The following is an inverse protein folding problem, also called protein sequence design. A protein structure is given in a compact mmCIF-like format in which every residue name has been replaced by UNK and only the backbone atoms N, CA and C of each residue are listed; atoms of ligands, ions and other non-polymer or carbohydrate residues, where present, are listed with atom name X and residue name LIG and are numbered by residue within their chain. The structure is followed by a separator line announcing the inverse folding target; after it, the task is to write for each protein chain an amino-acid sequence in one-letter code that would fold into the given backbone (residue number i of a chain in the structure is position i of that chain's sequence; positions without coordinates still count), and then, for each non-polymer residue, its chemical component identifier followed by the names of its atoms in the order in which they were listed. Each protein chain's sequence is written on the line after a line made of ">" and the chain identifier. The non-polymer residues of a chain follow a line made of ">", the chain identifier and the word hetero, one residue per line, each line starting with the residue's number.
data_IF_065391701319
#
_entry.id   IF_065391701319
#
_cell.length_a   1.000
_cell.length_b   1.000
_cell.length_c   1.000
_cell.angle_alpha   90.00
_cell.angle_beta   90.00
_cell.angle_gamma   90.00
#
_symmetry.space_group_name_H-M   'P 1'
#
loop_
_entity.id
_entity.type
_entity.pdbx_description
1 polymer ?
#
# COMPACT_ATOMS: atom_id res chain seq x y z
N UNK A 1 -26.55 -1.70 6.34
CA UNK A 1 -27.95 -2.44 6.21
C UNK A 1 -27.98 -2.75 4.70
N UNK A 2 -26.68 -2.79 3.89
CA UNK A 2 -26.07 -3.20 2.70
C UNK A 2 -25.28 -4.66 2.68
N UNK A 3 -25.00 -4.74 3.68
CA UNK A 3 -24.48 -6.45 3.41
C UNK A 3 -25.35 -7.45 4.03
N UNK A 4 -26.29 -7.19 4.61
CA UNK A 4 -27.13 -7.88 5.11
C UNK A 4 -28.16 -8.70 3.99
N UNK A 5 -28.17 -8.26 2.92
CA UNK A 5 -29.34 -8.19 1.93
C UNK A 5 -28.61 -9.01 0.64
N UNK A 6 -27.17 -8.70 0.91
CA UNK A 6 -26.54 -10.04 -0.51
C UNK A 6 -26.55 -11.41 0.75
N UNK A 7 -26.04 -11.22 1.76
CA UNK A 7 -26.00 -12.73 2.12
C UNK A 7 -27.78 -13.69 2.19
N UNK A 8 -28.75 -13.11 1.88
CA UNK A 8 -30.08 -13.58 1.75
C UNK A 8 -30.35 -13.87 0.44
N UNK A 9 -29.83 -13.08 -0.82
CA UNK A 9 -29.57 -13.33 -2.38
C UNK A 9 -28.86 -14.88 -2.44
N UNK A 10 -27.64 -14.93 -1.98
CA UNK A 10 -26.74 -15.71 -1.73
C UNK A 10 -27.68 -17.42 -1.40
N UNK A 11 -28.25 -17.32 -0.01
CA UNK A 11 -29.06 -18.33 0.59
C UNK A 11 -30.36 -18.77 -0.07
N UNK A 12 -31.10 -18.12 -1.16
CA UNK A 12 -32.35 -17.92 -2.00
C UNK A 12 -31.63 -18.95 -3.09
N UNK A 13 -30.37 -18.75 -3.71
CA UNK A 13 -30.10 -19.21 -4.86
C UNK A 13 -29.21 -20.99 -4.22
N UNK A 14 -29.05 -20.85 -3.28
CA UNK A 14 -28.39 -22.42 -2.77
C UNK A 14 -29.71 -23.02 -2.54
N UNK A 15 -30.89 -22.80 -2.40
CA UNK A 15 -32.12 -23.48 -1.85
C UNK A 15 -33.03 -24.13 -3.10
N UNK A 16 -32.59 -23.92 -4.76
CA UNK A 16 -32.93 -24.05 -5.81
C UNK A 16 -32.19 -25.33 -6.50
N UNK A 17 -31.24 -25.42 -6.14
CA UNK A 17 -30.06 -26.26 -6.63
C UNK A 17 -30.29 -27.92 -5.83
N UNK A 18 -31.22 -28.28 -5.26
CA UNK A 18 -31.87 -29.37 -4.81
C UNK A 18 -33.26 -29.65 -6.03
N UNK A 19 -32.68 -30.10 -7.29
CA UNK A 19 -34.12 -30.66 -7.56
C UNK A 19 -34.47 -32.20 -7.62
N UNK A 20 -35.22 -32.77 -7.01
CA UNK A 20 -35.35 -33.78 -6.54
C UNK A 20 -35.53 -34.80 -8.04
N UNK A 21 -34.50 -35.79 -8.61
CA UNK A 21 -34.93 -36.65 -9.65
C UNK A 21 -35.91 -37.23 -9.30
N UNK A 22 -37.20 -36.71 -9.94
CA UNK A 22 -38.38 -38.06 -9.58
C UNK A 22 -38.09 -38.93 -11.12
N UNK A 23 -38.01 -40.09 -10.51
CA UNK A 23 -38.18 -41.25 -11.89
C UNK A 23 -39.40 -41.55 -12.13
N UNK A 24 -39.91 -41.72 -12.80
CA UNK A 24 -41.05 -41.47 -13.55
C UNK A 24 -40.94 -42.83 -13.66
N UNK A 25 -42.06 -43.61 -12.83
CA UNK A 25 -42.31 -45.09 -13.47
C UNK A 25 -42.96 -45.40 -14.75
N UNK A 26 -42.33 -46.19 -15.41
CA UNK A 26 -43.04 -46.28 -16.56
C UNK A 26 -43.17 -47.63 -17.05
N UNK A 27 -43.64 -48.48 -15.54
CA UNK A 27 -44.27 -49.97 -15.91
C UNK A 27 -44.69 -50.80 -16.96
N UNK A 28 -43.75 -50.90 -17.34
CA UNK A 28 -43.97 -52.10 -18.73
C UNK A 28 -44.00 -53.28 -18.43
N UNK A 29 -45.12 -53.64 -18.73
CA UNK A 29 -45.76 -54.97 -18.02
C UNK A 29 -45.56 -55.77 -19.17
N UNK A 30 -44.10 -56.16 -19.86
CA UNK A 30 -43.99 -56.99 -20.79
C UNK A 30 -43.29 -57.61 -21.10
N UNK A 31 -42.50 -58.94 -20.41
CA UNK A 31 -41.07 -59.42 -20.61
C UNK A 31 -40.77 -60.52 -21.87
N UNK A 32 -40.67 -60.09 -22.87
CA UNK A 32 -40.61 -60.62 -23.72
C UNK A 32 -39.23 -61.54 -23.91
N UNK A 33 -38.88 -63.34 -24.21
CA UNK A 33 -38.11 -63.77 -24.18
C UNK A 33 -36.95 -63.22 -25.31
N UNK A 34 -35.35 -63.50 -25.37
CA UNK A 34 -34.51 -63.09 -26.42
C UNK A 34 -35.03 -63.90 -27.90
N UNK A 35 -35.16 -63.18 -28.74
CA UNK A 35 -35.09 -63.77 -30.34
C UNK A 35 -36.39 -63.38 -31.00
N UNK A 36 -37.20 -62.66 -31.29
CA UNK A 36 -38.44 -62.44 -32.43
C UNK A 36 -38.59 -61.31 -32.52
N UNK A 37 -38.24 -60.55 -33.29
CA UNK A 37 -39.09 -59.13 -34.16
C UNK A 37 -38.13 -58.62 -35.02
N UNK A 38 -37.16 -59.18 -35.58
CA UNK A 38 -36.34 -58.48 -36.80
C UNK A 38 -36.81 -58.73 -38.12
N UNK A 39 -37.22 -59.88 -37.97
CA UNK A 39 -37.87 -60.90 -39.36
C UNK A 39 -39.41 -60.05 -39.83
N UNK A 40 -39.76 -59.45 -39.08
CA UNK A 40 -41.52 -59.74 -39.07
C UNK A 40 -41.60 -58.22 -39.81
N UNK A 41 -40.86 -57.47 -39.27
CA UNK A 41 -41.20 -55.91 -39.62
C UNK A 41 -40.92 -55.59 -40.77
N UNK A 42 -39.91 -56.31 -41.40
CA UNK A 42 -39.62 -55.82 -43.07
C UNK A 42 -40.08 -56.18 -44.24
N UNK A 43 -41.05 -57.87 -44.03
CA UNK A 43 -41.80 -58.44 -44.75
C UNK A 43 -42.98 -57.31 -44.86
N UNK A 44 -43.62 -57.09 -43.78
CA UNK A 44 -44.67 -55.71 -43.83
C UNK A 44 -44.37 -54.52 -44.30
N UNK A 45 -43.20 -54.26 -44.48
CA UNK A 45 -42.73 -52.44 -44.90
C UNK A 45 -41.92 -53.04 -46.83
N UNK A 46 -42.05 -54.12 -46.97
CA UNK A 46 -41.57 -54.28 -48.05
C UNK A 46 -42.39 -53.43 -49.72
N UNK A 47 -43.97 -53.71 -49.69
CA UNK A 47 -44.67 -53.12 -50.54
C UNK A 47 -44.79 -51.62 -50.39
N UNK A 48 -44.41 -50.65 -49.49
CA UNK A 48 -44.47 -49.14 -48.82
C UNK A 48 -42.52 -49.09 -49.91
N UNK A 49 -42.07 -49.68 -48.77
CA UNK A 49 -40.39 -49.35 -49.40
C UNK A 49 -40.55 -49.10 -51.49
N UNK A 50 -40.66 -50.20 -51.49
CA UNK A 50 -40.89 -50.51 -53.43
C UNK A 50 -42.19 -49.05 -53.86
N UNK A 51 -43.05 -48.73 -53.22
CA UNK A 51 -43.67 -47.38 -53.87
C UNK A 51 -42.83 -46.04 -54.08
N UNK A 52 -42.12 -45.75 -52.93
CA UNK A 52 -41.08 -44.62 -52.92
C UNK A 52 -39.97 -44.87 -53.72
N UNK A 53 -39.54 -45.80 -54.40
CA UNK A 53 -38.97 -45.80 -56.00
C UNK A 53 -39.35 -45.46 -57.23
N UNK A 54 -39.44 -44.21 -57.63
CA UNK A 54 -40.09 -43.47 -58.61
C UNK A 54 -38.67 -43.79 -59.54
N UNK A 55 -38.50 -44.21 -60.74
CA UNK A 55 -37.67 -44.11 -61.67
C UNK A 55 -37.56 -42.85 -62.27
N UNK A 56 -36.83 -41.66 -62.00
CA UNK A 56 -36.83 -40.39 -63.29
C UNK A 56 -35.73 -41.27 -64.68
N UNK A 57 -36.65 -41.38 -65.85
CA UNK A 57 -36.19 -41.32 -67.00
C UNK A 57 -36.64 -40.70 -67.74
N UNK A 58 -36.28 -39.43 -68.05
CA UNK A 58 -36.73 -38.69 -69.56
C UNK A 58 -35.12 -37.05 -69.96
N UNK A 59 -34.52 -37.40 -70.48
CA UNK A 59 -33.34 -36.65 -70.90
C UNK A 59 -33.63 -35.21 -71.86
N UNK A 60 -33.59 -34.21 -71.50
CA UNK A 60 -33.56 -32.85 -72.89
C UNK A 60 -31.71 -32.77 -73.18
N UNK A 61 -30.89 -32.75 -73.89
CA UNK A 61 -29.76 -32.36 -74.03
C UNK A 61 -29.55 -30.55 -73.82
N UNK A 62 -30.38 -29.99 -73.45
CA UNK A 62 -30.04 -28.88 -73.25
C UNK A 62 -29.88 -28.36 -71.47
N UNK A 63 -30.58 -29.51 -71.01
CA UNK A 63 -30.75 -28.83 -69.67
C UNK A 63 -29.77 -30.21 -69.06
N UNK A 64 -29.24 -31.09 -69.40
CA UNK A 64 -27.73 -31.37 -69.59
C UNK A 64 -26.26 -30.61 -69.30
N UNK A 65 -26.47 -29.78 -70.05
CA UNK A 65 -25.40 -28.56 -70.48
C UNK A 65 -25.23 -27.54 -69.59
N UNK A 66 -26.66 -27.01 -68.79
CA UNK A 66 -26.98 -26.23 -68.47
C UNK A 66 -26.18 -26.65 -66.73
N UNK A 67 -27.13 -27.82 -66.33
CA UNK A 67 -26.27 -28.25 -65.09
C UNK A 67 -24.88 -28.87 -65.27
N UNK A 68 -24.41 -29.16 -66.24
CA UNK A 68 -22.93 -29.06 -65.94
C UNK A 68 -22.12 -27.69 -65.57
N UNK A 69 -22.53 -26.47 -66.31
CA UNK A 69 -22.34 -25.43 -65.95
C UNK A 69 -22.39 -24.89 -64.52
N UNK A 70 -23.76 -25.37 -63.67
CA UNK A 70 -23.93 -25.27 -62.92
C UNK A 70 -22.53 -25.81 -61.15
N UNK A 71 -22.69 -27.00 -62.13
CA UNK A 71 -21.76 -28.04 -61.01
C UNK A 71 -20.16 -27.23 -60.95
N UNK A 72 -19.96 -26.78 -62.36
CA UNK A 72 -18.83 -26.08 -62.72
C UNK A 72 -18.80 -25.00 -61.66
N UNK A 73 -19.32 -23.96 -61.30
CA UNK A 73 -19.69 -23.02 -60.55
C UNK A 73 -19.77 -23.21 -59.25
N UNK A 74 -20.66 -24.68 -58.51
CA UNK A 74 -20.62 -24.90 -57.43
C UNK A 74 -18.88 -25.60 -57.05
N UNK A 75 -18.26 -25.98 -57.46
CA UNK A 75 -16.72 -26.64 -57.62
C UNK A 75 -16.05 -25.01 -57.42
N UNK A 76 -16.23 -24.47 -58.33
CA UNK A 76 -15.33 -22.71 -58.41
C UNK A 76 -15.43 -22.06 -56.74
N UNK A 77 -17.10 -21.92 -56.35
CA UNK A 77 -17.26 -21.55 -54.87
C UNK A 77 -16.79 -22.24 -53.48
N UNK A 78 -17.16 -23.80 -53.92
CA UNK A 78 -16.70 -24.42 -52.79
C UNK A 78 -14.96 -24.52 -52.90
N UNK A 79 -14.17 -24.17 -53.78
CA UNK A 79 -12.77 -23.44 -53.65
C UNK A 79 -12.29 -22.25 -53.45
N UNK A 80 -13.25 -21.40 -53.70
CA UNK A 80 -13.33 -20.06 -52.91
C UNK A 80 -13.42 -19.88 -51.86
N UNK A 81 -14.57 -20.47 -51.36
CA UNK A 81 -14.82 -20.94 -49.63
C UNK A 81 -13.48 -21.01 -49.05
N UNK A 82 -12.62 -22.40 -49.42
CA UNK A 82 -11.81 -23.34 -49.01
C UNK A 82 -10.77 -21.82 -48.95
N UNK A 83 -10.12 -21.28 -49.87
CA UNK A 83 -9.53 -20.26 -50.04
C UNK A 83 -9.62 -19.34 -48.97
N UNK A 84 -11.36 -18.98 -48.74
CA UNK A 84 -11.45 -17.44 -47.63
C UNK A 84 -11.40 -18.37 -46.15
N UNK A 85 -11.49 -19.34 -45.47
CA UNK A 85 -11.33 -19.88 -45.26
C UNK A 85 -9.93 -20.37 -44.40
N UNK A 86 -9.12 -20.75 -45.35
CA UNK A 86 -7.97 -20.81 -45.04
C UNK A 86 -6.81 -19.31 -44.62
N UNK A 87 -7.86 -18.19 -45.49
CA UNK A 87 -7.11 -16.84 -45.27
C UNK A 87 -7.59 -16.29 -43.62
N UNK A 88 -8.77 -16.68 -43.47
CA UNK A 88 -9.65 -16.56 -41.86
C UNK A 88 -8.56 -16.93 -41.16
N UNK A 89 -8.33 -18.34 -41.19
CA UNK A 89 -7.66 -19.00 -40.08
C UNK A 89 -5.88 -18.48 -40.12
N UNK A 90 -5.38 -17.97 -41.39
CA UNK A 90 -4.65 -17.74 -41.18
C UNK A 90 -4.36 -16.39 -40.37
N UNK A 91 -5.13 -15.51 -40.73
CA UNK A 91 -5.63 -13.62 -40.10
C UNK A 91 -5.59 -14.04 -38.50
N UNK A 92 -6.74 -15.12 -38.57
CA UNK A 92 -6.91 -15.36 -36.49
C UNK A 92 -5.47 -16.08 -35.82
N UNK A 93 -4.67 -16.62 -36.53
CA UNK A 93 -3.38 -16.90 -35.77
C UNK A 93 -2.02 -15.30 -35.86
N UNK A 94 -2.63 -15.14 -37.20
CA UNK A 94 -2.00 -13.10 -36.93
C UNK A 94 -2.32 -12.56 -35.90
N UNK A 95 -3.48 -12.88 -35.84
CA UNK A 95 -4.01 -11.75 -34.55
C UNK A 95 -3.54 -12.81 -33.35
N UNK A 96 -4.34 -13.94 -33.17
CA UNK A 96 -3.46 -14.27 -31.49
C UNK A 96 -2.15 -13.83 -31.38
N UNK A 97 -1.31 -14.20 -32.64
CA UNK A 97 0.41 -13.96 -32.45
C UNK A 97 0.68 -12.13 -31.43
N UNK A 98 -0.05 -11.35 -32.29
CA UNK A 98 -0.42 -9.78 -31.73
C UNK A 98 -0.33 -9.55 -30.72
N UNK A 99 -1.54 -10.60 -30.31
CA UNK A 99 -2.56 -10.23 -28.57
C UNK A 99 -1.33 -10.73 -27.97
N UNK A 100 -0.54 -12.05 -27.60
CA UNK A 100 0.65 -12.72 -27.13
C UNK A 100 2.04 -11.58 -27.24
N UNK A 101 2.17 -11.04 -28.51
CA UNK A 101 3.17 -9.95 -27.91
C UNK A 101 3.05 -8.58 -27.34
N UNK A 102 1.46 -8.19 -27.34
CA UNK A 102 1.10 -7.04 -26.59
C UNK A 102 0.93 -7.53 -24.89
N UNK A 103 0.45 -8.90 -24.53
CA UNK A 103 0.27 -9.17 -23.32
C UNK A 103 1.84 -9.17 -22.84
N UNK A 104 2.80 -9.71 -23.22
CA UNK A 104 4.05 -9.68 -23.26
C UNK A 104 5.03 -8.07 -22.85
N UNK A 105 4.45 -7.61 -23.81
CA UNK A 105 4.76 -5.94 -23.42
C UNK A 105 3.94 -5.42 -21.89
N UNK A 106 3.03 -5.29 -21.82
CA UNK A 106 2.51 -5.09 -20.72
C UNK A 106 3.09 -5.87 -19.77
N UNK A 107 2.95 -6.62 -19.69
CA UNK A 107 3.96 -7.59 -18.78
C UNK A 107 5.20 -6.95 -18.39
N UNK A 108 5.93 -6.75 -19.22
CA UNK A 108 7.22 -6.06 -19.20
C UNK A 108 7.19 -5.20 -18.55
N UNK A 109 6.47 -3.71 -19.08
CA UNK A 109 5.87 -2.55 -18.52
C UNK A 109 5.14 -2.23 -17.19
N UNK A 110 4.80 -3.51 -16.24
CA UNK A 110 4.25 -4.02 -15.17
C UNK A 110 4.94 -4.13 -14.43
N UNK A 111 5.79 -4.87 -14.37
CA UNK A 111 6.80 -4.98 -13.73
C UNK A 111 8.26 -3.91 -14.06
N UNK A 112 8.23 -3.48 -15.05
CA UNK A 112 8.99 -2.14 -15.06
C UNK A 112 8.89 -1.11 -14.06
N UNK A 113 6.83 -1.31 -13.66
CA UNK A 113 6.50 0.15 -12.80
C UNK A 113 6.39 -0.02 -11.57
N UNK A 114 6.36 -1.36 -11.59
CA UNK A 114 6.48 -2.19 -9.92
C UNK A 114 8.22 -1.95 -9.38
N UNK A 115 9.22 -2.14 -10.19
CA UNK A 115 10.57 -1.43 -9.82
C UNK A 115 10.55 -0.60 -9.45
N UNK A 116 10.50 0.78 -10.36
CA UNK A 116 10.11 1.88 -10.54
C UNK A 116 9.23 2.35 -9.06
N UNK A 117 8.72 2.25 -8.89
CA UNK A 117 7.48 2.07 -7.77
C UNK A 117 8.78 1.92 -6.25
N UNK A 118 9.13 0.41 -6.01
CA UNK A 118 9.83 0.13 -4.94
C UNK A 118 11.03 0.82 -5.13
N UNK A 119 11.92 1.68 -6.29
CA UNK A 119 12.89 2.50 -5.72
C UNK A 119 12.29 3.58 -5.50
N UNK A 120 11.14 4.37 -5.85
CA UNK A 120 10.46 5.44 -4.72
C UNK A 120 10.42 5.67 -3.86
N UNK A 121 10.18 4.13 -3.16
CA UNK A 121 9.65 4.01 -1.62
C UNK A 121 11.23 4.08 -0.86
N UNK A 122 12.40 3.43 -1.65
CA UNK A 122 13.50 3.20 -1.01
C UNK A 122 14.49 4.48 -0.78
N UNK A 123 13.60 5.76 -1.73
CA UNK A 123 14.34 6.96 -2.03
C UNK A 123 13.92 8.10 -0.53
N UNK A 124 12.68 7.44 -1.03
CA UNK A 124 12.02 8.42 0.30
C UNK A 124 12.38 7.77 1.86
N UNK A 125 12.63 7.01 2.00
CA UNK A 125 13.10 6.26 3.13
C UNK A 125 13.97 7.36 3.28
N UNK A 126 15.38 7.07 2.35
CA UNK A 126 16.79 7.81 2.09
C UNK A 126 16.87 9.05 2.66
N UNK A 127 15.59 9.55 1.92
CA UNK A 127 15.51 10.87 2.21
C UNK A 127 14.69 11.77 3.25
N UNK A 128 13.67 10.46 3.77
CA UNK A 128 13.54 10.74 5.65
C UNK A 128 14.89 10.91 6.51
N UNK A 129 15.39 9.65 6.50
CA UNK A 129 16.89 9.13 7.26
C UNK A 129 17.47 10.57 7.10
N UNK A 130 17.83 11.19 6.01
CA UNK A 130 18.81 12.04 6.11
C UNK A 130 17.78 13.58 6.28
N UNK A 131 17.07 13.59 6.20
CA UNK A 131 16.50 14.99 6.90
C UNK A 131 16.22 14.51 8.68
N UNK A 132 15.82 13.49 9.14
CA UNK A 132 16.23 13.57 10.43
C UNK A 132 18.09 13.80 10.45
N UNK A 133 18.88 13.12 10.21
CA UNK A 133 20.44 13.23 10.40
C UNK A 133 20.09 14.59 9.96
N UNK A 134 20.22 15.68 9.24
CA UNK A 134 19.90 16.94 9.34
C UNK A 134 19.79 17.68 10.34
N UNK A 135 18.45 17.33 10.52
CA UNK A 135 17.29 18.32 11.53
C UNK A 135 18.02 17.83 13.18
N UNK A 136 18.46 16.67 13.59
CA UNK A 136 19.38 16.81 14.88
C UNK A 136 21.18 16.35 14.64
N UNK A 137 21.35 17.07 13.64
CA UNK A 137 22.97 17.27 13.31
C UNK A 137 23.51 18.23 14.90
N UNK A 138 24.61 17.69 15.40
CA UNK A 138 25.30 17.93 16.39
C UNK A 138 24.77 17.55 17.60
N UNK A 139 23.22 17.15 18.15
CA UNK A 139 23.19 16.12 19.30
C UNK A 139 23.62 15.22 19.44
N UNK A 140 24.10 14.80 20.74
CA UNK A 140 25.22 14.04 21.38
C UNK A 140 23.88 13.17 22.19
N UNK A 141 24.69 11.75 21.77
CA UNK A 141 23.69 10.65 23.39
C UNK A 141 24.66 11.30 24.78
N UNK A 142 23.72 11.69 25.70
CA UNK A 142 24.90 11.51 26.89
C UNK A 142 23.59 11.47 27.89
N UNK A 143 24.44 10.22 28.61
CA UNK A 143 22.87 9.19 29.38
C UNK A 143 22.14 8.99 28.23
N UNK A 144 20.65 8.51 28.68
CA UNK A 144 19.42 8.41 28.37
C UNK A 144 18.61 9.70 27.08
N UNK A 145 19.65 10.22 26.99
CA UNK A 145 18.91 11.79 26.19
C UNK A 145 20.26 12.06 25.41
N UNK A 146 19.28 12.98 24.04
CA UNK A 146 20.21 13.52 23.12
C UNK A 146 20.22 15.04 23.99
N UNK A 147 21.68 15.48 23.58
CA UNK A 147 22.28 17.03 23.93
C UNK A 147 22.61 17.42 22.75
N UNK A 148 22.79 18.91 22.88
CA UNK A 148 23.84 19.75 22.29
C UNK A 148 23.90 20.67 23.32
N UNK A 149 25.28 20.77 23.05
CA UNK A 149 26.26 22.17 23.96
C UNK A 149 26.38 22.86 22.95
N UNK A 150 26.49 24.61 23.02
CA UNK A 150 26.68 25.16 22.52
C UNK A 150 27.80 25.69 22.84
N UNK A 151 28.88 25.60 22.39
CA UNK A 151 30.33 25.77 23.16
C UNK A 151 30.66 27.34 22.67
N UNK A 152 30.92 28.19 22.08
CA UNK A 152 31.09 29.66 21.32
C UNK A 152 30.34 30.43 21.12
N UNK A 153 28.74 30.44 20.76
CA UNK A 153 28.30 31.32 21.38
C UNK A 153 27.38 31.64 21.73
N UNK A 154 27.08 32.62 22.67
CA UNK A 154 26.76 33.61 23.51
C UNK A 154 25.04 33.61 23.14
N UNK A 155 23.93 33.85 24.11
CA UNK A 155 22.60 34.24 23.25
C UNK A 155 21.77 34.19 24.33
N UNK A 156 20.89 35.58 24.49
CA UNK A 156 19.79 35.32 25.39
C UNK A 156 18.73 34.29 25.84
N UNK A 157 18.01 33.72 26.67
CA UNK A 157 17.38 32.89 26.82
C UNK A 157 15.73 32.76 25.60
N UNK A 158 15.71 33.47 24.97
CA UNK A 158 14.73 33.70 24.17
C UNK A 158 14.97 33.39 23.22
N UNK A 159 16.09 33.63 22.80
CA UNK A 159 16.94 33.52 21.73
C UNK A 159 17.80 31.96 21.72
N UNK A 160 18.15 31.69 22.27
CA UNK A 160 18.76 30.18 22.60
C UNK A 160 17.64 29.58 22.20
N UNK A 161 16.73 30.07 23.40
CA UNK A 161 15.19 28.44 23.52
C UNK A 161 14.62 29.08 21.78
N UNK A 162 14.45 29.77 20.80
CA UNK A 162 13.96 29.99 19.83
C UNK A 162 15.58 28.86 18.35
N UNK A 163 16.70 28.99 19.05
CA UNK A 163 17.62 28.22 19.00
C UNK A 163 17.41 26.58 18.64
N UNK A 164 16.86 26.29 20.16
CA UNK A 164 16.87 25.00 20.20
C UNK A 164 15.81 24.38 19.13
N UNK A 165 14.75 25.11 19.61
CA UNK A 165 13.52 25.05 18.42
C UNK A 165 13.69 24.51 16.95
N UNK A 166 14.44 25.21 16.38
CA UNK A 166 14.82 25.62 15.36
C UNK A 166 15.66 24.40 14.97
N UNK A 167 16.50 23.78 15.74
CA UNK A 167 17.59 22.47 15.53
C UNK A 167 16.40 21.13 16.62
N UNK A 168 15.25 21.33 16.05
CA UNK A 168 14.37 19.90 16.39
C UNK A 168 14.39 19.89 17.73
N UNK A 169 14.95 20.28 18.89
CA UNK A 169 14.86 20.14 19.77
C UNK A 169 13.99 20.99 21.14
N UNK A 170 14.60 21.54 22.24
CA UNK A 170 14.31 22.68 23.19
C UNK A 170 15.32 22.99 24.16
N UNK A 171 15.60 23.96 24.48
CA UNK A 171 16.06 24.05 25.86
C UNK A 171 16.11 22.57 26.90
N UNK A 172 17.67 22.84 27.48
CA UNK A 172 17.54 21.22 28.10
C UNK A 172 16.73 21.42 29.31
N UNK A 173 15.88 20.14 30.09
CA UNK A 173 15.15 20.34 31.06
C UNK A 173 15.89 19.41 31.66
N UNK A 174 16.82 19.36 32.70
CA UNK A 174 17.12 18.73 34.00
C UNK A 174 16.31 17.79 34.89
N UNK A 175 15.89 16.92 34.44
CA UNK A 175 14.79 16.12 35.15
C UNK A 175 15.60 15.53 36.86
N UNK A 176 16.37 15.12 36.96
CA UNK A 176 17.15 14.40 38.17
C UNK A 176 18.73 14.63 38.12
N UNK A 177 19.51 14.02 39.36
CA UNK A 177 20.39 14.81 39.21
C UNK A 177 21.21 13.51 38.88
N UNK A 178 21.04 12.40 38.13
CA UNK A 178 21.73 11.66 37.12
C UNK A 178 21.35 12.33 35.45
N UNK A 179 20.37 12.87 35.42
CA UNK A 179 20.55 13.60 34.21
C UNK A 179 21.68 14.66 34.21
N UNK A 180 21.61 15.32 35.58
CA UNK A 180 22.46 16.59 35.97
C UNK A 180 24.19 15.60 35.75
N UNK A 181 24.57 14.94 36.42
CA UNK A 181 25.77 14.12 36.11
C UNK A 181 25.83 13.95 34.47
N UNK A 182 25.50 13.47 33.96
CA UNK A 182 25.85 12.98 32.96
C UNK A 182 26.13 13.91 31.78
N UNK A 183 25.35 15.49 31.70
CA UNK A 183 26.07 16.54 31.34
C UNK A 183 26.98 17.24 31.85
N UNK A 184 27.19 17.34 33.36
CA UNK A 184 28.43 18.00 33.74
C UNK A 184 29.14 17.74 33.35
N UNK A 185 29.75 16.69 32.69
CA UNK A 185 30.88 16.51 32.47
C UNK A 185 31.60 16.47 30.97
N UNK A 186 30.49 17.02 30.12
CA UNK A 186 30.45 18.11 29.08
C UNK A 186 30.96 19.47 28.70
N UNK A 187 30.27 20.11 30.51
CA UNK A 187 30.48 21.30 29.77
C UNK A 187 31.38 22.12 30.76
N UNK A 188 31.62 23.50 29.87
CA UNK A 188 33.11 24.04 29.96
C UNK A 188 33.06 24.57 31.55
N UNK A 189 34.04 24.56 32.11
CA UNK A 189 34.09 25.51 33.66
C UNK A 189 34.13 26.71 33.23
N UNK A 190 33.50 27.58 34.40
CA UNK A 190 33.61 28.79 34.69
C UNK A 190 32.53 28.90 33.62
N UNK A 191 31.77 28.04 32.79
CA UNK A 191 30.75 28.87 32.01
C UNK A 191 29.50 28.88 32.47
N UNK A 192 28.04 29.83 31.86
CA UNK A 192 26.89 29.69 32.03
C UNK A 192 26.09 29.06 30.93
N UNK A 193 25.24 28.47 31.66
CA UNK A 193 24.30 27.54 30.29
C UNK A 193 22.82 27.24 30.40
N UNK A 194 22.42 28.36 29.84
CA UNK A 194 21.17 28.03 29.77
C UNK A 194 20.02 26.83 29.60
N UNK A 195 18.73 26.74 30.72
CA UNK A 195 18.46 25.96 30.88
C UNK A 195 17.22 25.90 30.38
N UNK A 196 16.10 25.08 30.06
CA UNK A 196 14.50 25.33 29.46
C UNK A 196 13.26 25.73 30.29
N UNK A 197 14.25 26.20 31.70
CA UNK A 197 13.25 26.36 32.86
C UNK A 197 12.70 28.05 33.36
N UNK A 198 11.90 27.89 33.68
CA UNK A 198 11.45 29.95 34.12
C UNK A 198 10.38 30.26 34.90
N UNK A 199 9.92 31.07 35.40
CA UNK A 199 9.14 31.44 36.14
C UNK A 199 7.91 33.01 35.49
N UNK A 200 8.36 33.09 34.40
CA UNK A 200 7.65 33.80 33.72
C UNK A 200 6.54 34.04 33.98
N UNK A 201 5.52 33.20 33.87
CA UNK A 201 4.57 33.31 33.95
C UNK A 201 3.89 33.87 35.18
N UNK A 202 4.65 33.22 36.47
CA UNK A 202 4.40 33.58 37.59
C UNK A 202 5.51 33.80 38.91
N UNK A 203 6.03 34.50 39.44
CA UNK A 203 7.27 35.17 40.15
C UNK A 203 6.61 33.53 40.87
N UNK A 204 8.37 33.19 41.30
CA UNK A 204 8.20 31.67 42.25
C UNK A 204 7.96 30.25 41.88
N UNK A 205 7.01 30.32 40.88
CA UNK A 205 6.34 29.24 40.02
C UNK A 205 7.34 28.86 38.78
N UNK A 206 8.87 27.97 38.83
CA UNK A 206 9.78 27.52 37.88
C UNK A 206 8.75 26.54 36.73
N UNK A 207 8.30 26.70 35.46
CA UNK A 207 8.23 25.98 34.95
C UNK A 207 9.28 25.72 34.00
N UNK A 208 9.27 23.97 33.62
CA UNK A 208 10.13 23.43 32.57
C UNK A 208 8.96 23.64 31.40
N UNK A 209 9.88 24.23 29.97
CA UNK A 209 9.26 24.58 28.78
C UNK A 209 8.98 23.48 28.23
N UNK A 210 9.49 22.21 27.98
CA UNK A 210 9.17 20.90 27.32
C UNK A 210 7.85 20.63 28.10
N UNK A 211 8.04 20.69 29.20
CA UNK A 211 6.43 19.75 29.79
C UNK A 211 4.84 21.16 29.82
N UNK A 212 5.41 22.24 30.15
CA UNK A 212 4.62 23.43 30.80
C UNK A 212 4.23 23.20 32.23
N UNK A 213 4.82 22.05 32.75
CA UNK A 213 4.59 21.42 34.40
C UNK A 213 5.76 22.69 35.18
N UNK A 214 5.62 22.49 36.15
CA UNK A 214 6.82 22.70 37.21
C UNK A 214 7.79 21.85 37.29
N UNK A 215 8.91 22.55 37.12
CA UNK A 215 10.14 21.66 37.45
C UNK A 215 10.19 20.77 38.50
N UNK A 216 10.39 19.77 37.84
CA UNK A 216 10.27 18.43 39.24
C UNK A 216 11.93 18.56 40.12
N UNK A 217 12.92 19.24 39.32
CA UNK A 217 14.30 19.02 39.74
C UNK A 217 14.86 20.39 39.75
N UNK A 218 15.14 20.99 40.98
CA UNK A 218 16.01 22.36 40.96
C UNK A 218 16.49 22.58 41.76
N UNK A 219 18.57 22.20 41.33
CA UNK A 219 19.48 22.40 42.08
C UNK A 219 20.22 23.70 42.15
N UNK A 220 19.21 24.59 43.18
CA UNK A 220 19.47 25.61 43.43
C UNK A 220 21.25 25.99 43.89
N UNK A 221 21.60 27.09 43.75
CA UNK A 221 23.03 27.62 44.22
C UNK A 221 22.26 28.03 45.77
N UNK A 222 23.44 28.44 46.76
CA UNK A 222 23.25 28.95 47.88
C UNK A 222 22.84 30.44 47.59
N UNK A 223 21.61 30.42 47.78
CA UNK A 223 21.09 31.97 48.25
C UNK A 223 20.02 32.41 46.90
N UNK A 224 19.79 31.13 46.01
CA UNK A 224 18.93 31.36 45.26
C UNK A 224 17.41 30.28 45.28
N UNK A 225 16.41 30.53 44.66
CA UNK A 225 16.45 32.18 43.55
C UNK A 225 16.18 33.22 44.26
N UNK A 226 16.59 34.04 43.37
CA UNK A 226 16.77 35.88 44.13
C UNK A 226 15.28 36.39 44.33
N UNK A 227 15.59 37.76 44.93
CA UNK A 227 14.24 37.90 45.11
C UNK A 227 13.46 39.14 44.31
N UNK A 228 14.63 39.16 43.04
CA UNK A 228 14.33 40.00 42.30
C UNK A 228 13.22 39.28 40.85
N UNK A 229 12.44 40.26 40.54
CA UNK A 229 10.96 39.61 40.06
C UNK A 229 11.73 39.80 38.46
N UNK A 230 12.76 40.05 38.46
CA UNK A 230 13.22 40.37 36.90
C UNK A 230 13.95 39.05 36.72
N UNK A 231 14.26 38.00 37.69
CA UNK A 231 15.19 36.88 37.41
C UNK A 231 15.17 35.91 36.75
N UNK A 232 14.21 35.64 35.72
CA UNK A 232 13.41 35.37 35.51
C UNK A 232 13.51 33.26 34.83
N UNK A 233 14.71 33.41 34.21
CA UNK A 233 15.14 32.73 33.26
C UNK A 233 16.35 31.97 33.90
N UNK A 234 16.55 30.47 33.88
CA UNK A 234 17.53 29.80 34.56
C UNK A 234 18.57 29.17 34.55
N UNK A 235 20.23 29.34 34.89
CA UNK A 235 21.22 28.99 34.12
C UNK A 235 21.97 28.24 35.05
N UNK A 236 22.73 26.45 34.47
CA UNK A 236 23.43 25.95 35.20
C UNK A 236 24.61 26.44 35.41
N UNK A 237 25.40 26.85 36.14
CA UNK A 237 26.64 26.99 36.37
C UNK A 237 28.02 26.08 37.33
N UNK A 238 28.85 25.44 37.24
CA UNK A 238 29.32 24.10 37.53
C UNK A 238 28.57 23.56 38.73
N UNK A 239 27.51 23.33 38.05
CA UNK A 239 26.86 21.52 38.73
C UNK A 239 25.54 22.54 39.27
N UNK A 240 25.41 23.93 39.45
CA UNK A 240 24.29 24.33 41.17
C UNK A 240 23.22 25.47 39.64
N UNK A 241 22.21 25.51 40.06
CA UNK A 241 21.29 26.47 39.20
C UNK A 241 20.74 27.97 39.69
N UNK A 242 20.89 28.88 39.04
CA UNK A 242 20.68 30.35 39.11
C UNK A 242 19.48 30.82 38.52
N UNK A 243 18.67 31.22 38.81
CA UNK A 243 17.69 32.54 38.34
C UNK A 243 18.47 33.77 38.27
N UNK A 244 17.65 34.47 36.54
CA UNK A 244 18.79 35.37 36.49
C UNK A 244 17.98 35.89 34.84
N UNK A 245 17.83 37.54 35.04
CA UNK A 245 16.93 38.20 34.10
C UNK A 245 17.43 37.77 32.53
N UNK A 246 16.56 36.91 31.58
CA UNK A 246 16.55 36.68 30.51
C UNK A 246 17.24 37.26 29.46
N UNK A 247 16.75 38.41 29.11
CA UNK A 247 18.01 39.44 28.46
C UNK A 247 19.67 39.26 28.16
N UNK A 248 20.17 38.52 29.49
CA UNK A 248 21.37 38.33 29.42
C UNK A 248 22.07 37.23 28.35
N UNK A 249 23.24 37.29 27.83
CA UNK A 249 23.80 36.13 26.94
C UNK A 249 24.58 35.14 27.72
N UNK A 250 24.03 34.21 27.43
CA UNK A 250 25.09 32.92 28.03
C UNK A 250 24.88 31.94 26.96
N UNK A 251 25.49 30.74 26.80
CA UNK A 251 25.91 29.18 26.60
C UNK A 251 24.43 29.21 26.34
N UNK A 252 24.15 27.79 25.88
CA UNK A 252 22.99 26.90 26.32
C UNK A 252 22.93 26.39 26.02
N UNK A 253 22.18 24.78 26.35
CA UNK A 253 22.04 23.05 26.00
C UNK A 253 20.77 23.33 25.60
N UNK A 254 20.69 22.50 24.36
CA UNK A 254 19.31 22.16 24.01
C UNK A 254 19.20 20.46 23.97
N UNK A 255 18.12 19.49 24.35
CA UNK A 255 17.54 18.58 24.56
C UNK A 255 16.85 18.25 23.02
N UNK A 256 16.81 16.92 23.06
CA UNK A 256 15.82 16.26 22.12
C UNK A 256 15.36 14.51 22.79
N UNK A 257 14.04 14.09 22.55
CA UNK A 257 13.88 13.23 23.22
C UNK A 257 13.40 12.09 21.77
N UNK A 258 14.01 12.54 20.21
CA UNK A 258 14.09 11.87 19.05
C UNK A 258 15.07 11.00 19.37
N UNK A 259 15.18 10.17 18.93
CA UNK A 259 16.40 8.94 18.78
C UNK A 259 17.02 9.47 17.61
N UNK A 260 18.34 10.15 17.67
CA UNK A 260 19.23 10.46 16.35
C UNK A 260 19.76 9.23 15.94
N UNK A 261 18.86 8.56 14.69
CA UNK A 261 18.90 7.06 14.11
C UNK A 261 20.46 7.01 13.69
N UNK A 262 21.37 6.46 14.49
CA UNK A 262 22.85 6.16 13.87
C UNK A 262 22.96 5.27 12.74
#
# INVERSE_FOLDING_TARGET
>A
MLKFAIALLFGLLALNLNGTLAESDLNCPLKDPPNQCGGFCLIVLTPLINHLTIPHNVSNSSDASKANEVLVRQYTMERQLSALQEKQTSLGAALDAQEGRLDINQQNLTGRLYDLESQLWALQATLHNVEIKIKYLGFEQIGSKYFYIEKVSEKNWPTASKTCRNMGGHLADIKDEADLAAIQANLEKDTHYWLGINDLGKEGEFLSMSTGQPATFLKWASGRPSQLDTSNCVFLYNGEMYDYPCNYTFRFICQTEEEVLG
#
